data_IF_022987541611
#
_entry.id   IF_022987541611
#
_cell.length_a   1.000
_cell.length_b   1.000
_cell.length_c   1.000
_cell.angle_alpha   90.00
_cell.angle_beta   90.00
_cell.angle_gamma   90.00
#
_symmetry.space_group_name_H-M   'P 1'
#
loop_
_entity.id
_entity.type
_entity.pdbx_description
1 polymer ?
#
# COMPACT_ATOMS: atom_id res chain seq x y z
N UNK A 1 -3.37 -33.43 18.37
CA UNK A 1 -3.36 -31.96 17.13
C UNK A 1 -2.20 -31.89 16.20
N UNK A 2 -2.82 -31.89 14.77
CA UNK A 2 -1.39 -32.21 13.94
C UNK A 2 -1.15 -30.61 13.46
N UNK A 3 -1.58 -30.04 14.13
CA UNK A 3 -0.89 -28.52 13.57
C UNK A 3 0.74 -27.92 14.01
N UNK A 4 1.08 -27.76 13.21
CA UNK A 4 2.47 -27.52 13.44
C UNK A 4 2.58 -25.64 14.04
N UNK A 5 3.82 -25.55 15.31
CA UNK A 5 3.82 -24.45 15.96
C UNK A 5 3.74 -23.19 15.12
N UNK A 6 3.49 -22.23 15.59
CA UNK A 6 3.30 -21.04 14.98
C UNK A 6 4.48 -20.34 14.30
N UNK A 7 5.65 -20.64 15.25
CA UNK A 7 7.08 -20.06 15.15
C UNK A 7 7.82 -20.84 14.26
N UNK A 8 7.60 -22.14 13.72
CA UNK A 8 8.32 -22.74 12.17
C UNK A 8 8.01 -22.18 11.12
N UNK A 9 6.86 -20.94 11.01
CA UNK A 9 6.96 -19.85 10.20
C UNK A 9 8.25 -18.51 10.04
N UNK A 10 8.97 -18.40 10.89
CA UNK A 10 10.13 -17.60 10.46
C UNK A 10 11.16 -17.87 11.13
N UNK A 11 11.35 -18.57 11.82
CA UNK A 11 12.78 -19.09 13.09
C UNK A 11 13.31 -20.63 12.15
N UNK A 12 14.46 -20.03 11.91
CA UNK A 12 15.13 -21.16 10.93
C UNK A 12 15.87 -22.43 12.00
N UNK A 13 15.85 -23.33 11.70
CA UNK A 13 15.83 -24.40 12.21
C UNK A 13 17.72 -24.91 12.32
N UNK A 14 18.37 -25.27 13.34
CA UNK A 14 19.64 -25.63 13.11
C UNK A 14 19.87 -26.62 12.19
N UNK A 15 20.65 -25.80 11.02
CA UNK A 15 21.33 -26.52 9.79
C UNK A 15 20.66 -25.75 8.98
N UNK A 16 19.68 -25.50 8.76
CA UNK A 16 18.85 -24.12 7.82
C UNK A 16 19.83 -22.95 7.40
N UNK A 17 19.68 -22.74 6.00
CA UNK A 17 20.30 -21.80 5.57
C UNK A 17 19.44 -21.15 5.62
N UNK A 18 19.46 -19.27 5.52
CA UNK A 18 18.26 -18.68 4.75
C UNK A 18 17.87 -18.45 3.53
N UNK A 19 19.42 -18.46 2.96
CA UNK A 19 19.07 -18.79 1.26
C UNK A 19 20.03 -19.49 0.55
N UNK A 20 19.65 -19.95 -0.90
CA UNK A 20 20.57 -21.26 -1.68
C UNK A 20 20.51 -20.83 -2.22
N UNK A 21 21.49 -20.48 -3.34
CA UNK A 21 21.47 -20.08 -4.57
C UNK A 21 22.02 -21.51 -5.59
N UNK A 22 21.34 -22.06 -6.45
CA UNK A 22 21.60 -22.45 -7.61
C UNK A 22 21.65 -22.23 -8.96
N UNK A 23 22.29 -22.30 -9.72
CA UNK A 23 22.77 -21.76 -10.88
C UNK A 23 21.55 -23.04 -12.13
N UNK A 24 21.03 -22.44 -12.44
CA UNK A 24 19.40 -22.95 -13.39
C UNK A 24 20.87 -23.44 -15.28
N UNK A 25 20.64 -24.56 -15.47
CA UNK A 25 21.78 -25.10 -16.81
C UNK A 25 21.05 -25.44 -17.66
N UNK A 26 19.73 -25.01 -17.89
CA UNK A 26 18.90 -25.05 -19.13
C UNK A 26 18.91 -23.81 -19.85
N UNK A 27 19.31 -22.65 -19.30
CA UNK A 27 19.05 -21.19 -20.31
C UNK A 27 20.16 -20.18 -19.21
N UNK A 28 21.28 -19.51 -20.13
CA UNK A 28 22.11 -18.87 -20.11
C UNK A 28 22.18 -17.89 -18.96
N UNK A 29 22.98 -17.46 -18.19
CA UNK A 29 23.22 -16.27 -16.89
C UNK A 29 21.71 -16.76 -16.29
N UNK A 30 21.20 -17.89 -15.89
CA UNK A 30 19.77 -17.75 -15.05
C UNK A 30 20.05 -18.37 -13.56
N UNK A 31 19.48 -17.72 -12.90
CA UNK A 31 20.06 -18.07 -11.23
C UNK A 31 18.71 -18.29 -10.27
N UNK A 32 18.32 -19.16 -9.45
CA UNK A 32 17.57 -19.68 -8.85
C UNK A 32 17.68 -19.69 -7.60
N UNK A 33 17.31 -18.54 -6.86
CA UNK A 33 17.26 -18.78 -5.38
C UNK A 33 16.03 -18.87 -4.60
N UNK A 34 16.64 -19.75 -3.57
CA UNK A 34 15.91 -20.47 -2.66
C UNK A 34 15.88 -19.30 -1.57
N UNK A 35 14.90 -18.89 -1.06
CA UNK A 35 14.47 -18.61 0.61
C UNK A 35 13.87 -19.44 1.18
N UNK A 36 14.94 -19.77 2.26
CA UNK A 36 13.63 -20.63 3.50
C UNK A 36 13.02 -19.34 4.47
N UNK A 37 12.06 -19.46 5.08
CA UNK A 37 11.11 -18.92 5.86
C UNK A 37 10.87 -17.91 5.27
N UNK A 38 10.33 -17.23 4.35
CA UNK A 38 9.98 -16.39 3.42
C UNK A 38 8.68 -16.34 2.73
N UNK A 39 7.69 -15.61 2.52
CA UNK A 39 6.75 -15.66 2.53
C UNK A 39 6.51 -14.31 0.65
N UNK A 40 4.83 -14.64 0.67
CA UNK A 40 4.82 -13.39 -0.96
C UNK A 40 5.01 -12.28 -0.37
N UNK A 41 5.51 -11.75 0.65
CA UNK A 41 5.70 -10.11 1.13
C UNK A 41 7.10 -9.94 0.71
N UNK A 42 8.26 -10.37 0.81
CA UNK A 42 9.55 -10.51 0.11
C UNK A 42 9.41 -10.93 -1.15
N UNK A 43 9.12 -12.07 -2.00
CA UNK A 43 9.21 -11.77 -3.19
C UNK A 43 8.26 -11.29 -4.22
N UNK A 44 7.34 -10.64 -4.12
CA UNK A 44 6.40 -9.61 -4.36
C UNK A 44 7.50 -8.20 -4.71
N UNK A 45 8.22 -7.87 -3.62
CA UNK A 45 8.86 -6.89 -4.06
C UNK A 45 10.02 -6.86 -4.67
N UNK A 46 10.86 -7.40 -4.12
CA UNK A 46 11.61 -7.90 -5.07
C UNK A 46 11.93 -8.22 -6.40
N UNK A 47 10.18 -9.22 -6.53
CA UNK A 47 10.50 -9.10 -8.17
C UNK A 47 9.96 -7.68 -8.39
N UNK A 48 9.05 -7.31 -8.21
CA UNK A 48 8.49 -5.52 -8.75
C UNK A 48 10.32 -4.73 -8.52
N UNK A 49 11.25 -4.97 -7.75
CA UNK A 49 12.21 -4.03 -7.89
C UNK A 49 13.26 -4.99 -9.36
N UNK A 50 13.40 -5.68 -9.27
CA UNK A 50 13.74 -6.62 -10.69
C UNK A 50 13.40 -6.36 -11.52
N UNK A 51 11.98 -5.64 -12.09
CA UNK A 51 11.34 -5.79 -13.31
C UNK A 51 11.86 -4.01 -14.09
N UNK A 52 12.11 -3.08 -12.35
CA UNK A 52 12.27 -1.78 -12.91
C UNK A 52 14.01 -1.63 -13.90
N UNK A 53 14.59 -2.62 -13.56
CA UNK A 53 16.08 -2.83 -14.38
C UNK A 53 15.99 -3.29 -16.00
N UNK A 54 16.48 -2.82 -16.44
CA UNK A 54 16.63 -3.02 -18.35
C UNK A 54 17.51 -4.03 -18.37
N UNK A 55 18.20 -4.29 -17.49
CA UNK A 55 18.95 -5.47 -17.83
C UNK A 55 18.57 -7.11 -17.00
N UNK A 56 17.43 -6.87 -16.36
CA UNK A 56 16.96 -7.96 -16.28
C UNK A 56 15.89 -8.45 -17.40
N UNK A 57 16.09 -9.91 -17.63
CA UNK A 57 15.84 -10.14 -18.89
C UNK A 57 13.99 -10.96 -18.18
N UNK A 58 14.28 -11.78 -17.45
CA UNK A 58 13.34 -12.19 -16.26
C UNK A 58 13.30 -12.08 -15.14
N UNK A 59 12.44 -11.77 -14.21
CA UNK A 59 12.08 -11.81 -12.90
C UNK A 59 10.97 -12.50 -12.20
N UNK A 60 10.51 -13.78 -11.45
CA UNK A 60 9.83 -14.25 -11.42
C UNK A 60 10.07 -14.83 -9.78
N UNK A 61 8.77 -15.05 -9.14
CA UNK A 61 9.25 -16.34 -7.94
C UNK A 61 8.33 -17.41 -7.63
N UNK A 62 7.73 -18.07 -7.25
CA UNK A 62 6.65 -19.07 -6.43
C UNK A 62 6.95 -19.71 -4.97
N UNK A 63 5.75 -19.83 -5.17
CA UNK A 63 6.08 -20.45 -3.85
C UNK A 63 6.08 -22.04 -4.04
N UNK A 64 6.23 -23.03 -4.11
CA UNK A 64 5.85 -24.40 -3.94
C UNK A 64 4.88 -24.71 -3.43
N UNK A 65 4.67 -24.67 -2.18
CA UNK A 65 3.09 -25.21 -1.68
C UNK A 65 3.00 -24.09 -0.49
N UNK A 66 1.99 -23.38 -0.27
CA UNK A 66 1.70 -22.63 0.47
C UNK A 66 1.73 -23.46 2.20
N UNK A 67 1.59 -24.42 2.76
CA UNK A 67 2.16 -25.15 3.82
C UNK A 67 3.56 -24.67 3.81
N UNK A 68 4.38 -24.73 3.02
CA UNK A 68 5.62 -24.67 3.05
C UNK A 68 5.96 -23.49 3.39
N UNK A 69 6.74 -22.81 3.98
CA UNK A 69 7.47 -21.58 4.12
C UNK A 69 8.86 -21.22 3.04
N UNK A 70 8.77 -21.43 2.28
CA UNK A 70 9.54 -21.38 1.09
C UNK A 70 9.50 -20.42 -0.14
N UNK A 71 10.20 -19.69 -0.85
CA UNK A 71 10.23 -18.95 -1.82
C UNK A 71 11.54 -19.31 -2.97
N UNK A 72 10.80 -19.50 -4.55
CA UNK A 72 12.01 -19.75 -5.38
C UNK A 72 11.66 -18.47 -6.31
N UNK A 73 12.39 -17.61 -6.06
CA UNK A 73 13.04 -16.82 -7.29
C UNK A 73 13.86 -16.99 -8.25
N UNK A 74 13.26 -16.83 -9.30
CA UNK A 74 14.45 -17.18 -10.81
C UNK A 74 14.58 -15.59 -11.26
N UNK A 75 15.78 -15.49 -11.77
CA UNK A 75 16.37 -14.28 -12.54
C UNK A 75 17.28 -14.62 -13.62
N UNK A 76 16.82 -14.31 -14.24
CA UNK A 76 17.66 -14.10 -15.98
C UNK A 76 18.14 -12.65 -16.18
N UNK A 77 19.69 -12.73 -16.52
CA UNK A 77 20.12 -11.26 -17.29
C UNK A 77 20.99 -10.87 -18.33
N UNK A 78 21.35 -9.87 -18.71
CA UNK A 78 21.83 -9.64 -19.76
C UNK A 78 23.58 -10.55 -19.58
N UNK A 79 24.14 -11.75 -20.71
CA UNK A 79 25.29 -12.28 -20.39
C UNK A 79 26.60 -11.42 -19.57
N UNK A 80 26.60 -9.65 -19.75
CA UNK A 80 27.26 -8.99 -19.33
C UNK A 80 27.00 -8.49 -17.96
N UNK A 81 25.68 -9.31 -17.21
CA UNK A 81 25.72 -9.26 -15.99
C UNK A 81 25.01 -10.04 -14.92
N UNK A 82 26.03 -10.10 -13.81
CA UNK A 82 25.35 -11.45 -13.05
C UNK A 82 23.63 -11.05 -12.12
N UNK A 83 23.06 -12.09 -12.75
CA UNK A 83 21.78 -12.12 -11.83
C UNK A 83 22.11 -12.30 -10.24
N UNK A 84 23.35 -12.15 -9.55
CA UNK A 84 23.65 -11.71 -8.16
C UNK A 84 23.75 -10.46 -7.89
N UNK A 85 24.51 -9.73 -8.71
CA UNK A 85 24.61 -8.04 -8.52
C UNK A 85 23.26 -7.76 -9.08
N UNK A 86 22.21 -8.37 -10.07
CA UNK A 86 20.96 -7.62 -10.03
C UNK A 86 20.33 -7.42 -8.53
N UNK A 87 20.46 -8.77 -7.98
CA UNK A 87 19.77 -9.11 -6.89
C UNK A 87 20.20 -8.28 -5.48
N UNK A 88 21.40 -8.10 -5.70
CA UNK A 88 22.33 -7.04 -4.31
C UNK A 88 21.51 -5.68 -5.23
N UNK A 89 21.58 -5.61 -5.85
CA UNK A 89 21.18 -4.00 -6.20
C UNK A 89 20.11 -3.81 -6.22
N UNK A 90 18.97 -4.50 -6.15
CA UNK A 90 18.10 -4.29 -6.45
C UNK A 90 17.03 -4.05 -4.62
N UNK A 91 18.13 -5.23 -3.70
CA UNK A 91 17.81 -4.60 -2.20
C UNK A 91 18.49 -3.40 -1.98
N UNK A 92 19.41 -3.13 -2.53
CA UNK A 92 20.19 -1.81 -2.00
C UNK A 92 19.26 -0.55 -2.18
N UNK A 93 18.82 -0.53 -3.84
CA UNK A 93 17.66 0.39 -3.99
C UNK A 93 16.48 0.09 -2.96
N UNK A 94 15.88 -0.94 -3.07
CA UNK A 94 14.42 -1.20 -1.96
C UNK A 94 15.07 -0.13 -0.70
N UNK A 95 16.11 -0.73 0.21
CA UNK A 95 16.72 -0.25 1.23
C UNK A 95 16.50 1.54 1.40
N UNK A 96 16.95 2.10 -0.03
CA UNK A 96 17.20 3.67 -0.01
C UNK A 96 15.80 3.87 -0.53
N UNK A 97 15.00 3.41 -0.75
CA UNK A 97 13.49 3.69 -1.48
C UNK A 97 12.99 3.62 0.26
N UNK A 98 12.59 2.90 0.80
CA UNK A 98 12.45 2.45 2.36
C UNK A 98 12.57 3.60 3.52
N UNK A 99 14.02 3.71 2.86
CA UNK A 99 14.66 4.87 4.51
C UNK A 99 14.28 6.19 4.18
N UNK A 100 14.24 6.46 2.59
CA UNK A 100 13.41 8.01 2.59
C UNK A 100 12.12 8.00 2.61
N UNK A 101 11.00 7.56 2.41
CA UNK A 101 9.78 7.38 2.98
C UNK A 101 9.58 7.12 4.42
N UNK A 102 10.88 6.70 5.22
CA UNK A 102 10.69 7.20 6.70
C UNK A 102 11.00 8.54 7.53
N UNK A 103 11.90 8.40 6.80
CA UNK A 103 12.10 10.23 6.77
C UNK A 103 11.10 11.18 6.75
N UNK A 104 10.69 10.75 4.84
CA UNK A 104 9.50 11.94 4.37
C UNK A 104 8.27 11.42 5.72
N UNK A 105 7.78 10.54 6.48
CA UNK A 105 6.43 9.85 6.77
C UNK A 105 7.01 10.66 8.02
N UNK A 106 8.11 11.12 8.81
CA UNK A 106 8.70 10.97 10.31
C UNK A 106 8.02 12.86 9.81
N UNK A 107 9.00 13.66 9.13
CA UNK A 107 8.53 15.10 8.74
C UNK A 107 7.13 15.35 8.78
N UNK A 108 6.36 14.36 7.64
CA UNK A 108 4.75 14.72 7.58
C UNK A 108 3.99 14.39 9.50
N UNK A 109 4.70 13.32 9.84
CA UNK A 109 3.63 13.12 11.45
C UNK A 109 4.25 14.69 11.99
N UNK A 110 5.00 14.82 12.11
CA UNK A 110 5.83 16.30 12.83
C UNK A 110 5.21 17.41 12.50
N UNK A 111 4.59 17.65 11.23
CA UNK A 111 4.17 19.32 10.69
C UNK A 111 2.93 19.09 11.20
N UNK A 112 1.95 17.60 10.93
CA UNK A 112 1.00 17.75 11.70
C UNK A 112 0.17 17.41 12.91
N UNK A 113 1.31 17.11 14.10
CA UNK A 113 1.27 17.97 15.37
C UNK A 113 0.97 18.85 15.47
N UNK A 114 2.06 20.12 14.91
CA UNK A 114 2.06 21.44 14.60
C UNK A 114 0.92 22.06 14.49
N UNK A 115 0.19 21.55 13.05
CA UNK A 115 -0.88 21.94 12.66
C UNK A 115 -2.39 21.51 13.04
N UNK A 116 -2.54 20.56 14.15
CA UNK A 116 -3.38 20.16 15.01
C UNK A 116 -3.26 21.39 16.02
N UNK A 117 -2.53 21.00 16.92
CA UNK A 117 -2.47 22.42 17.65
C UNK A 117 -2.92 24.20 17.08
N UNK A 118 -2.67 24.26 16.11
CA UNK A 118 -3.26 25.52 16.18
C UNK A 118 -4.88 25.69 15.03
N UNK A 119 -5.15 24.43 15.21
CA UNK A 119 -6.35 24.42 15.00
C UNK A 119 -7.60 24.48 16.12
N UNK A 120 -6.68 24.17 16.78
CA UNK A 120 -7.56 24.43 18.58
C UNK A 120 -8.04 25.28 18.32
N UNK A 121 -8.56 26.62 17.58
CA UNK A 121 -8.85 27.90 18.16
C UNK A 121 -9.85 27.57 19.59
N UNK A 122 -9.43 28.38 20.53
CA UNK A 122 -10.81 28.31 22.08
C UNK A 122 -11.27 28.82 20.88
N UNK A 123 -12.91 28.54 20.93
CA UNK A 123 -14.01 28.71 21.16
C UNK A 123 -14.09 29.97 21.61
N UNK A 124 -14.06 31.63 20.91
CA UNK A 124 -14.07 32.73 21.87
C UNK A 124 -15.41 32.73 21.85
N UNK A 125 -15.58 32.70 23.93
CA UNK A 125 -17.05 32.47 24.62
C UNK A 125 -18.52 32.54 23.73
N UNK A 126 -19.12 31.09 23.74
CA UNK A 126 -20.39 31.36 23.15
C UNK A 126 -20.89 31.90 24.02
N UNK A 127 -21.83 33.05 24.02
CA UNK A 127 -22.77 33.84 25.20
C UNK A 127 -23.78 33.11 25.84
N UNK A 128 -24.09 32.87 26.76
CA UNK A 128 -24.45 32.41 27.71
C UNK A 128 -25.86 32.49 27.24
N UNK A 129 -26.51 31.18 27.08
CA UNK A 129 -28.13 31.03 26.65
C UNK A 129 -29.32 30.99 27.81
N UNK A 130 -29.85 32.40 27.55
CA UNK A 130 -30.89 32.12 28.47
C UNK A 130 -31.05 31.07 28.54
N UNK A 131 -30.79 31.32 30.71
CA UNK A 131 -31.67 29.53 30.98
C UNK A 131 -33.46 29.69 30.25
N UNK A 132 -34.26 28.41 29.73
CA UNK A 132 -35.07 28.41 29.99
C UNK A 132 -35.95 28.28 31.18
N UNK A 133 -36.84 29.65 30.77
CA UNK A 133 -37.39 29.85 31.63
C UNK A 133 -39.13 28.76 30.73
N UNK A 134 -39.89 27.86 31.41
CA UNK A 134 -40.65 26.93 30.81
C UNK A 134 -41.93 27.67 30.59
N UNK A 135 -42.30 27.19 29.81
CA UNK A 135 -43.34 27.90 28.70
C UNK A 135 -44.85 27.91 29.68
N UNK A 136 -45.84 28.07 29.55
CA UNK A 136 -46.81 27.67 30.77
C UNK A 136 -47.37 27.15 29.54
N UNK A 137 -48.28 25.92 30.55
CA UNK A 137 -49.54 25.18 29.80
C UNK A 137 -50.51 26.01 29.26
N UNK A 138 -50.56 25.40 27.84
CA UNK A 138 -52.52 25.52 26.81
C UNK A 138 -52.36 24.31 26.00
N UNK A 139 -53.30 24.01 26.61
CA UNK A 139 -53.54 22.80 25.86
C UNK A 139 -54.40 22.69 24.22
N UNK A 140 -54.06 21.88 23.71
CA UNK A 140 -54.59 21.17 22.75
C UNK A 140 -55.70 21.80 21.69
N UNK A 141 -56.06 21.03 20.67
CA UNK A 141 -56.22 20.00 19.69
C UNK A 141 -55.97 19.35 19.00
N UNK A 142 -55.55 18.10 18.86
CA UNK A 142 -55.27 17.27 18.22
C UNK A 142 -56.30 16.94 16.87
N UNK A 143 -56.28 17.05 15.27
CA UNK A 143 -56.84 16.49 14.40
C UNK A 143 -56.32 15.51 13.38
N UNK A 144 -56.31 14.23 13.41
CA UNK A 144 -55.90 13.67 12.24
C UNK A 144 -55.99 13.70 11.18
N UNK A 145 -55.40 13.45 10.17
CA UNK A 145 -55.33 12.55 8.53
C UNK A 145 -54.69 12.71 7.98
N UNK A 146 -53.72 11.56 7.71
CA UNK A 146 -53.75 10.41 6.37
C UNK A 146 -52.95 10.72 5.20
N UNK A 147 -51.75 9.76 5.02
CA UNK A 147 -51.47 9.19 4.30
C UNK A 147 -50.24 9.65 3.72
N UNK A 148 -49.75 9.32 2.59
CA UNK A 148 -48.03 8.93 1.91
C UNK A 148 -47.23 9.37 1.09
N UNK A 149 -46.28 9.69 0.67
CA UNK A 149 -45.49 10.10 -0.38
C UNK A 149 -44.22 8.77 -0.26
N UNK A 150 -44.60 8.54 -1.66
CA UNK A 150 -43.53 7.04 -2.25
C UNK A 150 -42.61 7.94 -2.91
N UNK A 151 -41.25 7.42 -3.58
CA UNK A 151 -40.16 7.88 -4.04
C UNK A 151 -40.44 8.46 -5.70
N UNK A 152 -40.28 9.27 -6.40
CA UNK A 152 -39.05 8.46 -7.17
C UNK A 152 -37.76 9.32 -7.18
N UNK A 153 -36.76 9.08 -8.10
CA UNK A 153 -35.72 9.64 -8.63
C UNK A 153 -35.75 10.37 -9.55
N UNK A 154 -34.35 11.41 -10.12
CA UNK A 154 -34.09 11.74 -11.31
C UNK A 154 -32.70 12.10 -11.92
N UNK A 155 -32.37 12.26 -12.92
CA UNK A 155 -31.28 12.39 -13.21
C UNK A 155 -30.78 13.87 -13.64
N UNK A 156 -29.43 14.09 -14.09
CA UNK A 156 -29.05 15.27 -15.51
C UNK A 156 -27.87 15.08 -15.25
N UNK A 157 -27.79 15.33 -16.25
CA UNK A 157 -26.03 15.28 -17.27
C UNK A 157 -25.88 16.64 -18.07
N UNK A 158 -25.03 17.37 -18.27
CA UNK A 158 -25.16 18.01 -19.51
C UNK A 158 -24.97 19.55 -19.28
N UNK A 159 -23.63 20.69 -20.00
CA UNK A 159 -23.35 21.76 -20.32
C UNK A 159 -22.10 22.54 -18.87
N UNK A 160 -21.25 22.67 -18.97
CA UNK A 160 -20.72 23.40 -19.86
C UNK A 160 -19.19 23.35 -20.31
N UNK A 161 -19.33 23.66 -21.84
CA UNK A 161 -17.51 23.61 -21.96
C UNK A 161 -16.93 24.92 -22.59
N UNK A 162 -16.08 25.12 -21.98
CA UNK A 162 -14.81 25.63 -22.55
C UNK A 162 -13.46 26.50 -22.44
N UNK A 163 -12.65 26.73 -23.05
CA UNK A 163 -11.51 27.18 -22.58
C UNK A 163 -10.17 26.26 -21.71
N UNK A 164 -9.48 25.50 -22.51
CA UNK A 164 -8.15 26.00 -22.86
C UNK A 164 -7.21 25.14 -23.09
N UNK A 165 -6.57 25.35 -24.77
CA UNK A 165 -5.97 24.60 -25.60
C UNK A 165 -4.45 25.27 -25.68
N UNK A 166 -3.13 24.27 -25.32
CA UNK A 166 -1.75 25.01 -25.65
C UNK A 166 -0.86 24.35 -25.01
N UNK A 167 -0.04 22.72 -25.13
CA UNK A 167 1.33 23.78 -25.22
C UNK A 167 2.11 21.45 -25.70
N UNK A 168 2.04 21.49 -26.79
CA UNK A 168 3.24 20.29 -27.14
C UNK A 168 3.84 20.74 -28.63
N UNK A 169 5.03 20.82 -28.07
CA UNK A 169 6.19 21.44 -29.04
C UNK A 169 7.30 19.98 -29.24
N UNK A 170 6.99 20.69 -30.61
CA UNK A 170 7.78 19.35 -31.37
C UNK A 170 9.44 19.27 -31.44
N UNK A 171 9.98 17.96 -31.49
CA UNK A 171 11.80 17.89 -31.14
C UNK A 171 11.68 17.11 -32.44
N UNK A 172 12.20 17.57 -33.48
CA UNK A 172 13.06 17.07 -34.71
C UNK A 172 13.28 15.94 -34.63
#
# INVERSE_FOLDING_TARGET
>A
MNAPPAFESFLLFEGEKKITITKDTKVPNSCLFTLNKEDHTLGNIIRAQLLKDPQVLFAGYKVPHPLEHKIVIRVQTTPDYSPQEAFTNAITDLISELSLLEERFRVAIKDKQEGIETFRVPCPSAPPWPSASSPPSTEEPRTASSRPFSRPGSPCAHIWHEACPRYCDDRA
#
